data_IF_772295762466
#
_entry.id   IF_772295762466
#
_cell.length_a   1.000
_cell.length_b   1.000
_cell.length_c   1.000
_cell.angle_alpha   90.00
_cell.angle_beta   90.00
_cell.angle_gamma   90.00
#
_symmetry.space_group_name_H-M   'P 1'
#
loop_
_entity.id
_entity.type
_entity.pdbx_description
1 polymer ?
#
# COMPACT_ATOMS: atom_id res chain seq x y z
N UNK A 1 27.27 0.50 46.73
CA UNK A 1 27.09 1.38 45.88
C UNK A 1 26.55 0.52 44.52
N UNK A 2 26.03 -0.56 44.01
CA UNK A 2 26.09 -1.48 43.42
C UNK A 2 24.61 -1.50 42.81
N UNK A 3 23.26 -0.90 43.28
CA UNK A 3 21.74 -1.49 42.95
C UNK A 3 21.42 -0.26 42.11
N UNK A 4 22.29 0.92 42.12
CA UNK A 4 22.07 1.93 41.22
C UNK A 4 22.41 2.08 39.86
N UNK A 5 23.05 1.32 39.43
CA UNK A 5 23.92 1.35 38.26
C UNK A 5 23.39 -0.01 37.47
N UNK A 6 22.79 -1.30 38.03
CA UNK A 6 21.57 -2.40 37.54
C UNK A 6 20.43 -1.29 36.62
N UNK A 7 19.92 -0.59 37.17
CA UNK A 7 18.53 0.35 36.87
C UNK A 7 18.64 1.42 35.50
N UNK A 8 20.09 1.75 35.70
CA UNK A 8 20.25 2.44 34.79
C UNK A 8 20.91 1.74 33.33
N UNK A 9 21.58 0.61 33.44
CA UNK A 9 21.44 -0.24 32.32
C UNK A 9 19.72 -0.95 32.14
N UNK A 10 19.27 -1.44 32.69
CA UNK A 10 17.81 -1.39 31.93
C UNK A 10 16.65 -0.76 31.60
N UNK A 11 17.10 0.33 31.91
CA UNK A 11 16.43 1.69 31.24
C UNK A 11 17.13 2.11 29.99
N UNK A 12 18.24 1.98 29.61
CA UNK A 12 18.64 2.16 28.64
C UNK A 12 18.34 1.13 27.22
N UNK A 13 18.53 -0.26 28.02
CA UNK A 13 18.19 -1.44 27.27
C UNK A 13 16.42 -1.21 26.54
N UNK A 14 15.49 -0.74 27.29
CA UNK A 14 14.10 -0.38 26.85
C UNK A 14 14.18 0.82 25.82
N UNK A 15 15.02 2.12 25.86
CA UNK A 15 15.05 2.89 24.97
C UNK A 15 15.59 2.90 23.82
N UNK A 16 16.38 2.03 23.78
CA UNK A 16 17.05 1.51 22.34
C UNK A 16 16.03 0.21 21.45
N UNK A 17 14.60 0.28 22.36
CA UNK A 17 13.71 -0.82 21.61
C UNK A 17 12.85 0.24 20.39
N UNK A 18 13.00 1.24 20.95
CA UNK A 18 11.43 2.25 20.38
C UNK A 18 12.29 3.14 18.94
N UNK A 19 13.67 2.75 18.19
CA UNK A 19 13.97 3.31 17.20
C UNK A 19 14.38 2.10 16.21
N UNK A 20 13.12 1.36 15.70
CA UNK A 20 13.16 0.66 14.18
C UNK A 20 11.62 -0.16 13.89
N UNK A 21 11.18 0.87 14.37
CA UNK A 21 9.43 0.31 13.58
C UNK A 21 9.86 0.23 12.24
N UNK A 22 11.12 -0.59 11.40
CA UNK A 22 11.25 -1.01 10.82
C UNK A 22 10.06 -1.43 9.92
N UNK A 23 9.42 -1.11 8.71
CA UNK A 23 8.23 -2.62 8.14
C UNK A 23 8.38 -3.27 8.14
N UNK A 24 8.47 -4.38 9.26
CA UNK A 24 8.68 -5.75 9.33
C UNK A 24 7.56 -6.11 9.38
N UNK A 25 7.16 -6.61 8.28
CA UNK A 25 6.02 -7.48 8.62
C UNK A 25 4.88 -7.43 7.10
N UNK A 26 5.45 -6.09 6.03
CA UNK A 26 4.97 -6.01 4.99
C UNK A 26 5.37 -7.04 4.01
N UNK A 27 5.14 -8.10 3.64
CA UNK A 27 5.60 -9.37 2.58
C UNK A 27 4.95 -8.28 1.26
N UNK A 28 5.66 -8.55 0.35
CA UNK A 28 5.16 -8.29 -1.06
C UNK A 28 4.26 -8.80 -1.57
N UNK A 29 2.86 -7.93 -1.77
CA UNK A 29 1.58 -8.53 -2.55
C UNK A 29 1.57 -9.69 -3.67
N UNK A 30 1.49 -9.94 -3.96
CA UNK A 30 1.43 -10.71 -5.01
C UNK A 30 1.23 -9.99 -7.02
N UNK A 31 2.49 -10.30 -7.62
CA UNK A 31 3.02 -9.59 -8.21
C UNK A 31 3.48 -8.21 -7.91
N UNK A 32 4.32 -7.85 -7.03
CA UNK A 32 4.64 -6.59 -6.78
C UNK A 32 6.15 -7.04 -6.24
N UNK A 33 7.14 -5.96 -6.03
CA UNK A 33 8.41 -5.86 -5.77
C UNK A 33 8.66 -4.52 -4.73
N UNK A 34 9.32 -5.21 -3.57
CA UNK A 34 9.13 -3.99 -2.62
C UNK A 34 10.30 -2.90 -3.29
N UNK A 35 9.99 -2.00 -2.19
CA UNK A 35 11.13 -0.68 -2.52
C UNK A 35 12.34 -0.92 -2.86
N UNK A 36 12.88 -1.71 -1.86
CA UNK A 36 14.67 -1.79 -1.54
C UNK A 36 15.14 -3.07 -2.47
N UNK A 37 14.37 -3.34 -3.38
CA UNK A 37 14.56 -4.39 -4.48
C UNK A 37 14.25 -4.14 -5.54
N UNK A 38 13.42 -3.10 -5.76
CA UNK A 38 13.31 -1.61 -7.07
C UNK A 38 13.87 -1.06 -7.34
N UNK A 39 15.02 -1.34 -8.62
CA UNK A 39 15.91 -0.33 -9.19
C UNK A 39 15.32 0.45 -9.99
N UNK A 40 14.38 0.43 -10.64
CA UNK A 40 14.02 1.25 -11.73
C UNK A 40 13.45 2.43 -11.25
N UNK A 41 13.22 2.74 -10.00
CA UNK A 41 12.76 4.02 -9.04
C UNK A 41 13.75 4.38 -7.95
N UNK A 42 13.45 5.86 -7.38
CA UNK A 42 14.38 6.05 -6.42
C UNK A 42 13.45 6.58 -5.74
N UNK A 43 13.76 6.05 -4.04
CA UNK A 43 12.85 6.23 -2.99
C UNK A 43 13.13 7.76 -2.98
N UNK A 44 12.12 8.61 -2.38
CA UNK A 44 12.13 10.07 -2.38
C UNK A 44 11.57 10.18 -0.53
N UNK A 45 12.13 10.40 0.35
CA UNK A 45 11.59 10.48 1.72
C UNK A 45 10.87 12.33 2.07
N UNK A 46 9.90 12.33 2.09
CA UNK A 46 8.92 13.50 2.86
C UNK A 46 8.42 13.26 4.22
N UNK A 47 9.28 14.51 5.34
CA UNK A 47 8.73 14.72 6.69
C UNK A 47 7.77 15.72 6.54
N UNK A 48 6.89 15.11 8.10
CA UNK A 48 6.00 16.15 8.45
C UNK A 48 5.98 15.80 9.78
N UNK A 49 6.66 16.64 10.79
CA UNK A 49 6.06 16.26 12.49
C UNK A 49 7.26 14.88 12.66
N UNK A 50 6.63 14.05 12.97
CA UNK A 50 6.48 12.48 13.25
C UNK A 50 6.34 11.67 12.50
N UNK A 51 5.74 11.88 10.83
CA UNK A 51 5.19 11.24 10.29
C UNK A 51 6.58 11.62 9.11
N UNK A 52 6.55 10.23 8.39
CA UNK A 52 7.45 10.09 7.50
C UNK A 52 6.69 9.47 6.12
N UNK A 53 6.94 9.74 4.71
CA UNK A 53 6.53 9.02 3.65
C UNK A 53 7.51 8.73 2.68
N UNK A 54 7.81 8.04 2.47
CA UNK A 54 8.66 7.14 1.29
C UNK A 54 7.94 7.06 -0.20
N UNK A 55 7.92 7.54 -0.61
CA UNK A 55 7.51 7.42 -2.24
C UNK A 55 8.95 7.20 -3.65
N UNK A 56 8.34 6.12 -5.10
CA UNK A 56 8.93 6.23 -5.97
C UNK A 56 9.08 7.70 -6.31
N UNK A 57 10.32 8.02 -6.87
CA UNK A 57 10.37 8.94 -7.80
C UNK A 57 11.31 7.94 -9.23
N UNK A 58 10.28 8.17 -10.33
CA UNK A 58 11.31 8.01 -11.48
C UNK A 58 12.25 8.54 -12.15
N UNK A 59 13.48 8.03 -12.55
CA UNK A 59 14.21 8.76 -13.39
C UNK A 59 14.24 8.41 -14.77
N UNK A 60 15.47 8.50 -16.13
CA UNK A 60 14.93 8.32 -16.69
C UNK A 60 14.45 6.97 -17.96
N UNK A 61 14.16 5.84 -17.05
CA UNK A 61 13.57 4.78 -17.13
C UNK A 61 11.99 5.25 -17.67
N UNK A 62 11.09 5.72 -17.51
CA UNK A 62 10.05 6.29 -18.22
C UNK A 62 10.63 7.84 -19.00
N UNK A 63 9.86 7.45 -20.44
CA UNK A 63 9.19 8.55 -21.37
C UNK A 63 9.39 9.84 -20.47
N UNK A 64 9.83 10.75 -20.85
CA UNK A 64 10.07 12.37 -20.04
C UNK A 64 8.72 12.81 -19.45
N UNK A 65 7.26 12.69 -20.48
CA UNK A 65 6.29 12.79 -20.14
C UNK A 65 5.60 12.03 -18.77
N UNK A 66 5.30 11.08 -18.67
CA UNK A 66 4.79 9.77 -18.03
C UNK A 66 5.64 10.16 -16.55
N UNK A 67 6.97 10.30 -16.82
CA UNK A 67 7.71 10.47 -15.66
C UNK A 67 7.39 11.61 -15.12
N UNK A 68 7.32 13.03 -15.74
CA UNK A 68 6.78 14.09 -15.00
C UNK A 68 5.52 14.14 -13.95
N UNK A 69 4.54 13.51 -14.78
CA UNK A 69 3.33 13.07 -14.38
C UNK A 69 3.34 12.49 -12.85
N UNK A 70 4.07 10.91 -12.96
CA UNK A 70 3.84 9.90 -12.16
C UNK A 70 5.04 10.63 -10.72
N UNK A 71 5.93 11.05 -10.87
CA UNK A 71 6.43 11.85 -10.16
C UNK A 71 5.38 12.79 -9.37
N UNK A 72 4.83 14.12 -10.12
CA UNK A 72 3.75 14.74 -8.92
C UNK A 72 2.72 14.02 -8.65
N UNK A 73 2.16 12.64 -9.11
CA UNK A 73 1.18 11.99 -7.96
C UNK A 73 1.97 11.54 -7.09
N UNK A 74 2.86 11.02 -7.05
CA UNK A 74 3.19 10.65 -5.85
C UNK A 74 3.85 11.85 -5.05
N UNK A 75 4.64 12.66 -5.50
CA UNK A 75 4.22 14.05 -4.75
C UNK A 75 3.51 14.17 -3.94
N UNK A 76 1.96 14.44 -4.80
CA UNK A 76 0.85 14.65 -4.05
C UNK A 76 0.25 13.59 -3.27
N UNK A 77 0.25 12.32 -3.62
CA UNK A 77 -0.57 11.38 -2.65
C UNK A 77 0.26 11.48 -0.90
N UNK A 78 1.63 11.83 -1.14
CA UNK A 78 2.77 12.03 -0.24
C UNK A 78 2.30 13.07 1.00
N UNK A 79 2.20 14.43 0.08
CA UNK A 79 1.93 15.73 0.93
C UNK A 79 0.29 15.17 1.57
N UNK A 80 -0.61 14.59 0.62
CA UNK A 80 -1.64 14.39 0.93
C UNK A 80 -2.44 14.00 2.61
N UNK A 81 -1.35 12.50 2.42
CA UNK A 81 -1.46 11.82 3.89
C UNK A 81 -0.41 12.59 4.59
N UNK A 82 0.44 13.10 4.41
CA UNK A 82 1.37 13.69 5.54
C UNK A 82 0.78 15.07 6.06
N UNK A 83 -0.73 15.67 5.40
CA UNK A 83 -0.76 16.76 5.94
C UNK A 83 -2.36 16.54 6.47
N UNK A 84 -2.82 14.98 6.23
CA UNK A 84 -4.00 14.68 7.11
C UNK A 84 -3.46 13.90 8.30
N UNK A 85 -2.11 13.48 8.70
CA UNK A 85 -2.27 13.44 10.03
C UNK A 85 -1.80 14.31 10.51
N UNK A 86 -0.92 15.75 10.13
CA UNK A 86 -1.19 16.46 10.91
C UNK A 86 -2.13 17.91 10.56
N UNK A 87 -3.45 17.29 10.55
CA UNK A 87 -4.56 17.97 10.67
C UNK A 87 -5.26 17.63 12.12
N UNK A 88 -5.18 16.72 12.54
CA UNK A 88 -5.98 16.04 14.05
C UNK A 88 -5.30 16.30 14.95
N UNK A 89 -5.48 17.12 15.71
CA UNK A 89 -4.49 18.44 16.45
C UNK A 89 -4.93 17.42 17.81
N UNK A 90 -5.79 16.88 17.70
CA UNK A 90 -6.66 16.20 19.29
C UNK A 90 -5.88 14.86 19.70
N UNK A 91 -5.01 14.49 18.93
CA UNK A 91 -4.56 13.03 19.36
C UNK A 91 -2.89 13.09 18.67
N UNK A 92 -2.19 12.83 18.92
CA UNK A 92 -1.02 12.58 18.56
C UNK A 92 -0.71 11.47 17.60
N UNK A 93 -0.91 11.73 16.00
CA UNK A 93 -0.64 11.51 14.95
C UNK A 93 0.52 10.63 14.80
N UNK A 94 0.95 9.93 14.45
CA UNK A 94 2.22 9.67 13.83
C UNK A 94 1.85 8.80 12.43
N UNK A 95 3.01 8.94 11.85
CA UNK A 95 2.54 7.56 10.53
C UNK A 95 3.79 7.37 9.67
N UNK A 96 3.71 6.38 8.89
CA UNK A 96 5.27 6.47 7.78
C UNK A 96 4.19 5.67 6.41
N UNK A 97 4.72 5.98 5.14
CA UNK A 97 4.52 5.28 4.23
C UNK A 97 5.43 4.97 3.12
N UNK A 98 5.32 3.58 2.40
CA UNK A 98 6.30 2.80 2.10
C UNK A 98 5.22 2.57 0.89
N UNK A 99 6.16 1.60 -0.52
CA UNK A 99 5.72 1.60 -1.75
C UNK A 99 6.30 -0.04 -1.62
N UNK A 100 5.67 -0.33 -2.99
CA UNK A 100 6.37 -1.72 -3.46
C UNK A 100 5.63 -1.41 -5.14
N UNK A 101 6.32 -2.01 -6.44
CA UNK A 101 6.35 -1.26 -7.20
C UNK A 101 5.47 -2.91 -8.30
N UNK A 102 4.85 -2.69 -9.14
CA UNK A 102 3.69 -3.67 -9.65
C UNK A 102 4.27 -3.04 -11.56
N UNK A 103 3.67 -3.19 -12.28
CA UNK A 103 3.96 -2.81 -13.35
C UNK A 103 4.82 -2.15 -14.34
N UNK A 104 5.14 -1.53 -14.64
CA UNK A 104 6.13 -0.36 -15.45
C UNK A 104 6.10 -0.08 -16.94
N UNK A 105 5.74 -1.13 -17.84
CA UNK A 105 5.08 -1.05 -19.38
C UNK A 105 4.07 -1.84 -19.42
N UNK A 106 3.01 -1.57 -20.16
CA UNK A 106 2.85 -0.01 -21.12
C UNK A 106 2.24 0.54 -19.52
N UNK A 107 1.65 0.10 -18.35
CA UNK A 107 1.22 0.83 -17.97
C UNK A 107 2.49 0.81 -16.34
N UNK A 108 2.17 2.23 -15.57
CA UNK A 108 3.06 2.29 -14.30
C UNK A 108 2.29 2.24 -13.13
N UNK A 109 2.33 1.38 -12.60
CA UNK A 109 1.97 0.24 -11.66
C UNK A 109 2.63 0.43 -10.24
N UNK A 110 1.85 1.48 -9.08
CA UNK A 110 2.59 1.49 -7.70
C UNK A 110 1.64 1.35 -6.66
N UNK A 111 1.93 0.61 -5.53
CA UNK A 111 1.23 0.59 -4.16
C UNK A 111 1.66 0.91 -2.88
N UNK A 112 1.30 2.07 -2.88
CA UNK A 112 1.48 2.70 -1.50
C UNK A 112 0.73 2.50 -0.11
N UNK A 113 1.80 1.63 0.84
CA UNK A 113 1.77 1.39 1.96
C UNK A 113 1.47 2.86 3.28
N UNK A 114 0.02 2.93 3.49
CA UNK A 114 -0.19 4.09 4.27
C UNK A 114 0.01 3.14 6.05
N UNK A 115 0.42 3.79 7.16
CA UNK A 115 -0.21 3.56 8.22
C UNK A 115 0.19 4.39 9.30
N UNK A 116 -1.17 4.47 10.45
CA UNK A 116 -1.66 5.26 11.15
C UNK A 116 -0.83 5.09 12.63
N UNK A 117 -0.40 5.76 13.21
CA UNK A 117 -0.60 5.29 14.67
C UNK A 117 -1.30 6.61 15.66
N UNK A 118 -1.99 6.04 16.89
CA UNK A 118 -2.52 6.50 17.45
C UNK A 118 -2.17 6.72 18.81
N UNK A 119 -1.69 7.98 19.79
CA UNK A 119 -1.34 7.62 21.35
C UNK A 119 -3.04 7.40 21.74
N UNK A 120 -2.21 5.67 22.38
CA UNK A 120 -2.85 5.19 23.11
C UNK A 120 -3.61 3.73 22.13
N UNK A 121 -3.51 3.92 20.98
CA UNK A 121 -4.47 3.10 19.60
C UNK A 121 -4.17 1.81 20.68
N UNK A 122 -4.72 0.67 19.97
CA UNK A 122 -3.99 -0.98 20.26
C UNK A 122 -2.93 -1.33 19.36
N UNK A 123 -3.48 -0.91 18.30
CA UNK A 123 -2.59 -1.08 16.68
C UNK A 123 -2.44 -0.25 15.71
N UNK A 124 -1.71 -0.03 14.96
CA UNK A 124 -1.92 0.96 14.05
C UNK A 124 -3.05 0.26 12.88
N UNK A 125 -3.57 1.70 12.24
CA UNK A 125 -4.27 1.80 11.09
C UNK A 125 -3.59 1.38 9.99
N UNK A 126 -3.72 0.54 9.02
CA UNK A 126 -3.16 0.16 7.67
C UNK A 126 -3.77 0.75 6.95
N UNK A 127 -3.66 0.99 5.45
CA UNK A 127 -4.45 1.54 4.49
C UNK A 127 -3.13 1.35 3.02
N UNK A 128 -3.93 0.10 1.98
CA UNK A 128 -3.53 0.12 1.07
C UNK A 128 -4.04 0.85 -0.41
N UNK A 129 -2.84 1.85 -0.84
CA UNK A 129 -3.49 2.88 -1.89
C UNK A 129 -2.98 2.23 -3.29
N UNK A 130 -3.39 1.76 -4.67
CA UNK A 130 -3.31 1.62 -6.01
C UNK A 130 -3.13 2.93 -6.57
N UNK A 131 -2.35 3.18 -7.50
CA UNK A 131 -1.89 4.24 -8.41
C UNK A 131 -1.55 3.69 -9.39
N UNK A 132 -2.29 3.64 -10.53
CA UNK A 132 -1.83 2.99 -12.12
C UNK A 132 -2.19 4.39 -13.11
N UNK A 133 -0.96 4.89 -14.12
CA UNK A 133 -1.01 5.43 -14.70
C UNK A 133 -0.87 4.86 -16.06
N UNK A 134 -1.27 4.69 -17.42
CA UNK A 134 -1.36 4.46 -18.62
C UNK A 134 -0.05 5.38 -18.99
N UNK A 135 0.34 4.99 -20.15
CA UNK A 135 1.19 5.47 -21.39
C UNK A 135 1.47 6.83 -21.73
N UNK A 136 0.58 7.44 -21.47
CA UNK A 136 -0.36 9.16 -21.36
C UNK A 136 -0.07 9.70 -20.18
N UNK A 137 0.12 9.40 -18.78
CA UNK A 137 0.68 9.63 -17.61
C UNK A 137 -0.86 9.96 -17.11
N UNK A 138 -2.19 9.50 -17.39
CA UNK A 138 -3.28 9.26 -16.84
C UNK A 138 -3.28 8.53 -15.74
N UNK A 139 -4.32 8.70 -14.80
CA UNK A 139 -4.71 7.87 -13.93
C UNK A 139 -5.77 6.69 -14.42
N UNK A 140 -5.20 5.75 -14.06
CA UNK A 140 -6.41 4.26 -14.68
C UNK A 140 -7.74 4.52 -14.06
N UNK A 141 -9.12 4.28 -14.26
CA UNK A 141 -9.97 4.38 -13.22
C UNK A 141 -10.90 2.99 -13.09
N UNK A 142 -11.89 2.54 -12.73
CA UNK A 142 -12.48 1.49 -12.93
C UNK A 142 -13.02 1.28 -14.55
N UNK A 143 -13.45 2.57 -14.64
CA UNK A 143 -14.52 2.56 -16.16
C UNK A 143 -13.58 1.90 -17.46
N UNK A 144 -12.25 2.77 -16.86
CA UNK A 144 -10.85 2.10 -17.64
C UNK A 144 -10.39 0.88 -17.85
N UNK A 145 -10.73 0.63 -17.07
CA UNK A 145 -10.59 -1.20 -16.69
C UNK A 145 -12.00 -1.99 -17.34
N UNK A 146 -12.82 -1.73 -16.94
CA UNK A 146 -14.05 -2.31 -17.27
C UNK A 146 -13.94 -2.14 -18.91
N UNK A 147 -13.69 -1.24 -19.44
CA UNK A 147 -13.30 -1.23 -20.77
C UNK A 147 -12.67 -1.91 -21.75
N UNK A 148 -11.25 -1.95 -20.50
CA UNK A 148 -9.92 -2.81 -21.24
C UNK A 148 -10.44 -4.14 -21.42
N UNK A 149 -11.68 -4.80 -20.14
CA UNK A 149 -11.52 -6.04 -19.80
C UNK A 149 -13.32 -6.07 -19.25
N UNK A 150 -13.80 -6.81 -20.51
CA UNK A 150 -15.32 -6.66 -20.79
C UNK A 150 -15.60 -7.78 -19.96
N UNK A 151 -14.93 -8.57 -19.56
CA UNK A 151 -15.38 -10.13 -18.72
C UNK A 151 -15.18 -9.56 -16.78
N UNK A 152 -14.92 -8.23 -16.32
CA UNK A 152 -14.75 -7.44 -15.27
C UNK A 152 -16.40 -7.26 -14.91
N UNK A 153 -16.61 -8.67 -13.99
CA UNK A 153 -18.07 -8.26 -13.01
C UNK A 153 -17.81 -8.15 -11.58
N UNK A 154 -18.82 -7.99 -10.92
CA UNK A 154 -18.79 -8.15 -9.43
C UNK A 154 -18.79 -9.65 -8.74
N UNK A 155 -19.47 -10.77 -9.95
CA UNK A 155 -19.23 -12.09 -9.50
C UNK A 155 -17.91 -12.64 -9.85
N UNK A 156 -17.48 -12.35 -10.74
CA UNK A 156 -15.70 -12.49 -11.15
C UNK A 156 -15.26 -12.37 -9.92
N UNK A 157 -15.03 -10.62 -9.40
CA UNK A 157 -14.56 -10.40 -7.95
C UNK A 157 -14.75 -11.21 -7.08
N UNK A 158 -16.15 -11.65 -6.64
CA UNK A 158 -16.84 -12.40 -5.43
C UNK A 158 -15.82 -13.70 -5.75
N UNK A 159 -15.54 -14.50 -6.95
CA UNK A 159 -15.03 -15.80 -7.01
C UNK A 159 -13.73 -15.63 -6.88
N UNK A 160 -13.01 -14.44 -7.15
CA UNK A 160 -11.55 -14.24 -6.99
C UNK A 160 -11.18 -14.05 -5.49
N UNK A 161 -11.73 -13.24 -4.67
CA UNK A 161 -12.02 -12.99 -3.35
C UNK A 161 -12.32 -14.02 -2.57
N UNK A 162 -13.51 -14.86 -2.75
CA UNK A 162 -13.49 -16.19 -2.22
C UNK A 162 -12.43 -17.24 -2.27
N UNK A 163 -11.66 -17.23 -3.44
CA UNK A 163 -10.13 -18.18 -3.73
C UNK A 163 -9.51 -17.74 -2.89
N UNK A 164 -9.23 -16.73 -2.49
CA UNK A 164 -8.02 -15.94 -2.07
C UNK A 164 -8.13 -16.10 -0.54
N UNK A 165 -9.63 -15.92 -0.03
CA UNK A 165 -9.61 -16.28 1.82
C UNK A 165 -9.65 -18.04 1.47
N UNK A 166 -10.49 -18.33 0.50
CA UNK A 166 -10.53 -20.01 0.83
C UNK A 166 -8.63 -20.67 1.00
N UNK A 167 -7.83 -20.12 -0.44
CA UNK A 167 -6.39 -19.79 0.10
C UNK A 167 -5.61 -20.11 1.21
N UNK A 168 -6.02 -19.08 2.22
CA UNK A 168 -5.37 -18.49 3.50
C UNK A 168 -6.01 -19.09 4.69
N UNK A 169 -7.00 -19.47 4.35
CA UNK A 169 -7.90 -20.40 5.20
C UNK A 169 -9.15 -19.63 5.79
N UNK A 170 -9.60 -18.35 5.37
CA UNK A 170 -10.09 -17.86 6.08
C UNK A 170 -11.43 -18.13 5.43
N UNK A 171 -12.78 -17.52 6.28
CA UNK A 171 -14.32 -18.01 5.77
C UNK A 171 -14.45 -17.08 4.80
N UNK A 172 -15.33 -17.38 3.55
CA UNK A 172 -15.54 -16.88 2.48
C UNK A 172 -16.81 -15.83 2.63
N UNK A 173 -17.87 -15.84 3.93
CA UNK A 173 -18.50 -15.63 4.03
C UNK A 173 -18.76 -13.92 3.13
N UNK A 174 -17.69 -13.28 4.01
CA UNK A 174 -18.02 -11.80 4.08
C UNK A 174 -17.47 -11.62 2.65
N UNK A 175 -16.46 -12.17 1.89
CA UNK A 175 -16.79 -12.33 0.02
C UNK A 175 -17.72 -11.95 -0.23
N UNK A 176 -18.67 -13.40 -0.32
CA UNK A 176 -19.29 -13.68 -1.11
C UNK A 176 -21.08 -12.57 -1.02
N UNK A 177 -20.74 -11.49 -0.13
CA UNK A 177 -21.36 -10.56 -0.35
C UNK A 177 -21.12 -9.34 -0.87
N UNK A 178 -19.89 -9.38 -1.19
CA UNK A 178 -19.28 -8.19 -1.94
C UNK A 178 -20.45 -7.69 -3.44
N UNK A 179 -20.56 -6.23 -3.41
CA UNK A 179 -22.09 -5.97 -4.18
C UNK A 179 -21.18 -4.98 -5.25
N UNK A 180 -19.58 -4.26 -4.56
CA UNK A 180 -19.56 -3.44 -5.56
C UNK A 180 -17.63 -3.92 -5.84
N UNK A 181 -17.30 -3.25 -6.38
CA UNK A 181 -15.73 -2.83 -6.95
C UNK A 181 -15.07 -2.03 -5.65
N UNK A 182 -14.01 -2.61 -5.33
CA UNK A 182 -13.35 -1.98 -4.26
C UNK A 182 -12.71 -0.91 -5.10
N UNK A 183 -12.29 0.21 -4.18
CA UNK A 183 -11.45 1.54 -4.90
C UNK A 183 -10.47 1.35 -5.45
N UNK A 184 -9.47 0.47 -4.38
CA UNK A 184 -8.45 0.18 -4.41
C UNK A 184 -7.85 -1.01 -5.53
N UNK A 185 -6.76 -0.29 -6.38
CA UNK A 185 -6.47 -1.75 -7.56
C UNK A 185 -5.10 -1.09 -8.06
N UNK A 186 -4.44 -2.45 -8.67
CA UNK A 186 -3.18 -2.52 -9.21
C UNK A 186 -2.93 -3.62 -10.23
N UNK A 187 -1.84 -3.31 -11.27
CA UNK A 187 -1.30 -4.36 -12.09
C UNK A 187 0.23 -4.40 -12.02
N UNK A 188 -0.15 -5.92 -11.38
CA UNK A 188 1.48 -6.53 -11.16
C UNK A 188 2.46 -6.46 -12.45
N UNK A 189 3.26 -6.65 -11.62
CA UNK A 189 4.54 -7.19 -12.98
C UNK A 189 4.31 -8.61 -13.39
N UNK A 190 3.65 -9.32 -12.64
CA UNK A 190 3.42 -10.09 -14.12
C UNK A 190 2.05 -9.92 -14.66
N UNK A 191 1.82 -9.04 -14.70
CA UNK A 191 0.68 -8.18 -15.79
C UNK A 191 -0.84 -8.62 -15.13
N UNK A 192 -1.30 -9.55 -14.14
CA UNK A 192 -2.20 -9.37 -13.46
C UNK A 192 -2.93 -8.64 -12.59
N UNK A 193 -4.58 -8.15 -12.89
CA UNK A 193 -4.85 -7.11 -12.14
C UNK A 193 -5.27 -7.48 -10.97
N UNK A 194 -5.42 -6.73 -9.58
CA UNK A 194 -6.02 -7.28 -9.11
C UNK A 194 -6.73 -5.84 -8.04
N UNK A 195 -7.49 -6.23 -7.60
CA UNK A 195 -8.15 -5.39 -6.19
C UNK A 195 -7.94 -5.78 -4.83
N UNK A 196 -7.69 -4.49 -4.52
CA UNK A 196 -7.42 -4.75 -2.50
C UNK A 196 -8.43 -4.54 -1.80
N UNK A 197 -8.83 -5.07 -1.05
CA UNK A 197 -9.58 -4.94 -0.02
C UNK A 197 -9.01 -4.75 1.01
N UNK A 198 -9.06 -3.75 1.94
CA UNK A 198 -8.23 -3.67 3.20
C UNK A 198 -9.00 -4.07 4.49
N UNK A 199 -8.34 -4.00 5.15
CA UNK A 199 -8.29 -4.75 6.69
C UNK A 199 -10.31 -4.54 7.17
N UNK A 200 -10.47 -5.31 7.55
CA UNK A 200 -12.13 -5.72 8.17
C UNK A 200 -12.91 -5.62 6.89
N UNK A 201 -12.46 -5.17 5.81
CA UNK A 201 -13.52 -5.24 4.48
C UNK A 201 -14.05 -6.82 4.18
N UNK A 202 -13.00 -7.83 4.13
CA UNK A 202 -13.98 -8.78 4.27
C UNK A 202 -13.05 -10.26 5.09
N UNK A 203 -11.88 -9.59 5.69
CA UNK A 203 -11.34 -10.37 6.41
C UNK A 203 -10.66 -9.73 7.94
N UNK A 204 -10.76 -10.39 9.04
CA UNK A 204 -10.42 -10.04 10.27
C UNK A 204 -8.58 -8.77 10.30
N UNK A 205 -8.94 -8.08 10.88
CA UNK A 205 -7.49 -7.40 10.96
C UNK A 205 -6.14 -7.96 10.53
N UNK A 206 -5.88 -9.29 11.85
CA UNK A 206 -4.68 -10.12 11.19
C UNK A 206 -4.49 -10.72 10.15
N UNK A 207 -5.67 -11.10 9.17
CA UNK A 207 -5.38 -11.31 7.73
C UNK A 207 -4.63 -10.70 7.08
N UNK A 208 -4.78 -8.79 7.47
CA UNK A 208 -4.40 -7.98 6.69
C UNK A 208 -5.37 -7.53 5.10
N UNK A 209 -4.41 -7.30 4.09
CA UNK A 209 -5.11 -7.01 2.49
C UNK A 209 -5.76 -8.42 2.33
N UNK A 210 -6.58 -8.76 1.14
CA UNK A 210 -7.12 -9.42 0.46
C UNK A 210 -6.76 -8.77 -0.74
N UNK A 211 -5.76 -9.47 -1.61
CA UNK A 211 -5.53 -8.99 -3.18
C UNK A 211 -6.42 -9.98 -3.77
N UNK A 212 -7.79 -9.69 -4.31
CA UNK A 212 -8.67 -10.39 -5.30
C UNK A 212 -7.79 -10.29 -7.15
N UNK A 213 -7.09 -11.61 -7.54
CA UNK A 213 -6.63 -11.88 -8.58
C UNK A 213 -7.67 -11.67 -9.82
N UNK A 214 -7.77 -10.94 -10.51
CA UNK A 214 -8.78 -10.72 -11.91
C UNK A 214 -7.89 -11.23 -13.36
N UNK A 215 -6.96 -12.28 -12.87
CA UNK A 215 -6.32 -12.72 -14.23
C UNK A 215 -5.28 -12.12 -14.90
N UNK A 216 -4.91 -12.21 -16.08
CA UNK A 216 -4.13 -11.55 -17.06
C UNK A 216 -4.97 -9.99 -17.21
N UNK A 217 -4.26 -8.89 -17.31
CA UNK A 217 -5.26 -7.69 -17.52
C UNK A 217 -4.65 -7.31 -19.42
N UNK A 218 -5.37 -7.03 -20.47
CA UNK A 218 -5.10 -7.15 -21.62
C UNK A 218 -4.43 -5.80 -22.07
N UNK A 219 -3.11 -5.73 -22.31
CA UNK A 219 -2.39 -4.50 -22.83
C UNK A 219 -2.58 -4.34 -24.11
#
# INVERSE_FOLDING_TARGET
>A
MGILRIVCLLVFSLLLSLGNASAAGWTAGPGLTPSDDFPLFKTVEKRLGLSTAKIPHSGKELPIELRVFFNEEMDRAADRYLQALNKESSHRLSGWMDWQAGAVKPYVSVVLLETMTYEGGAHPLNYVKGITLNAAGKVVTLADLKAAMPSLSVEALRDAAAGECTARHISTEEAEKITEFPKEFYIGNNGHLYFIFQQYDIAPYSEGWIMADMGLFPF
#
